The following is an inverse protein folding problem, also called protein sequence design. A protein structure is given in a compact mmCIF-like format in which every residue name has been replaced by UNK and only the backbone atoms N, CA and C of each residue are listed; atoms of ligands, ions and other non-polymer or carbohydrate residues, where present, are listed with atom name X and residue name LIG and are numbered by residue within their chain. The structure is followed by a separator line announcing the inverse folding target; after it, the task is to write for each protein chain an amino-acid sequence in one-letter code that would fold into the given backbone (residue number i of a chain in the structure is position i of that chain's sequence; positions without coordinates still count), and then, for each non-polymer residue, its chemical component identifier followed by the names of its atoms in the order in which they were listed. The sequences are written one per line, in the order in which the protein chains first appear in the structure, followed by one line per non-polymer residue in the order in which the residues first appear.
data_IF_351463506277
#
_entry.id   IF_351463506277
#
_cell.length_a   1.000
_cell.length_b   1.000
_cell.length_c   1.000
_cell.angle_alpha   90.00
_cell.angle_beta   90.00
_cell.angle_gamma   90.00
#
_symmetry.space_group_name_H-M   'P 1'
#
loop_
_entity.id
_entity.type
_entity.pdbx_description
1 polymer ?
#
# COMPACT_ATOMS: atom_id res chain seq x y z
N UNK A 1 -21.85 31.96 8.09
CA UNK A 1 -20.95 32.07 8.97
C UNK A 1 -19.83 31.48 8.26
N UNK A 2 -18.29 31.81 9.06
CA UNK A 2 -16.85 31.29 9.05
C UNK A 2 -16.79 30.13 9.81
N UNK A 3 -15.50 29.50 9.23
CA UNK A 3 -15.02 27.98 10.35
C UNK A 3 -14.23 28.29 11.06
N UNK A 4 -14.32 27.88 11.99
CA UNK A 4 -13.15 28.23 13.41
C UNK A 4 -11.60 28.10 13.12
N UNK A 5 -11.32 26.99 12.21
CA UNK A 5 -10.35 26.34 11.87
C UNK A 5 -9.45 26.92 10.49
N UNK A 6 -10.45 26.75 9.62
CA UNK A 6 -10.04 27.03 8.23
C UNK A 6 -10.21 28.35 7.60
N UNK A 7 -11.10 29.27 8.27
CA UNK A 7 -11.95 30.22 8.33
C UNK A 7 -12.13 30.63 6.61
N UNK A 8 -12.91 29.52 6.05
CA UNK A 8 -13.77 28.82 4.81
C UNK A 8 -15.31 29.40 5.24
N UNK A 9 -15.93 29.96 4.61
CA UNK A 9 -17.40 30.21 4.37
C UNK A 9 -18.16 29.12 4.72
N UNK A 10 -19.31 29.13 5.47
CA UNK A 10 -20.11 28.09 6.05
C UNK A 10 -21.61 28.43 5.92
N UNK A 11 -22.28 27.16 4.81
CA UNK A 11 -24.06 27.55 5.14
C UNK A 11 -24.56 27.92 6.61
N UNK A 12 -25.49 28.23 7.11
CA UNK A 12 -25.99 28.48 8.24
C UNK A 12 -26.34 27.35 9.32
N UNK A 13 -26.82 26.20 8.29
CA UNK A 13 -26.77 25.05 8.62
C UNK A 13 -26.12 23.84 8.81
N UNK A 14 -25.10 24.17 8.54
CA UNK A 14 -23.71 23.42 8.62
C UNK A 14 -23.18 23.26 10.02
N UNK A 15 -23.07 21.71 9.74
CA UNK A 15 -22.57 21.15 11.05
C UNK A 15 -20.91 20.47 11.20
N UNK A 16 -20.35 20.81 9.98
CA UNK A 16 -18.91 20.69 9.63
C UNK A 16 -18.64 21.43 8.45
N UNK A 17 -17.28 21.50 8.52
CA UNK A 17 -16.65 22.07 7.23
C UNK A 17 -16.29 21.27 6.28
N UNK A 18 -16.57 21.48 5.15
CA UNK A 18 -16.76 20.77 4.03
C UNK A 18 -14.92 21.08 3.20
N UNK A 19 -14.46 21.72 3.82
CA UNK A 19 -12.83 22.29 3.00
C UNK A 19 -12.09 21.72 4.20
N UNK A 20 -12.01 21.44 5.64
CA UNK A 20 -11.09 21.23 6.38
C UNK A 20 -11.81 20.13 7.59
N UNK A 21 -13.12 19.63 7.10
CA UNK A 21 -13.77 18.78 7.83
C UNK A 21 -13.97 18.73 9.58
N UNK A 22 -13.42 19.62 10.18
CA UNK A 22 -13.47 19.80 11.44
C UNK A 22 -15.05 20.48 11.92
N UNK A 23 -15.12 20.38 13.01
CA UNK A 23 -16.76 20.92 13.47
C UNK A 23 -16.71 22.07 13.04
N UNK A 24 -18.51 22.57 12.67
CA UNK A 24 -18.81 23.81 12.89
C UNK A 24 -18.60 25.30 13.76
N UNK A 25 -18.39 24.64 15.14
CA UNK A 25 -18.61 25.54 16.16
C UNK A 25 -17.51 25.61 16.84
N UNK A 26 -16.89 24.30 17.06
CA UNK A 26 -15.77 23.93 17.99
C UNK A 26 -14.31 23.50 17.13
N UNK A 27 -14.48 23.65 15.76
CA UNK A 27 -13.00 23.66 14.72
C UNK A 27 -12.61 22.00 15.35
N UNK A 28 -11.76 21.72 15.80
CA UNK A 28 -11.21 20.28 16.01
C UNK A 28 -10.80 20.74 17.35
N UNK A 29 -10.62 19.31 18.03
CA UNK A 29 -9.92 19.16 19.47
C UNK A 29 -8.85 19.28 19.53
N UNK A 30 -8.25 20.05 20.73
CA UNK A 30 -6.83 20.20 21.21
C UNK A 30 -6.63 18.74 21.55
N UNK A 31 -5.04 18.37 20.19
CA UNK A 31 -4.77 17.60 20.49
C UNK A 31 -5.35 16.40 19.41
N UNK A 32 -6.12 16.56 18.82
CA UNK A 32 -6.63 16.11 17.35
C UNK A 32 -5.83 16.27 15.86
N UNK A 33 -4.67 17.64 16.48
CA UNK A 33 -3.58 17.50 15.68
C UNK A 33 -2.49 16.11 15.03
N UNK A 34 -2.65 15.51 14.01
CA UNK A 34 -2.17 14.32 14.12
C UNK A 34 -0.24 14.53 13.73
N UNK A 35 -0.17 14.53 15.06
CA UNK A 35 1.45 14.76 15.22
C UNK A 35 2.14 13.37 15.11
N UNK A 36 1.72 12.20 15.07
CA UNK A 36 2.79 10.90 14.78
C UNK A 36 1.82 9.99 14.02
N UNK A 37 1.65 10.15 12.64
CA UNK A 37 1.26 9.66 11.42
C UNK A 37 2.59 9.36 10.78
N UNK A 38 2.98 8.36 11.22
CA UNK A 38 4.16 7.40 10.30
C UNK A 38 2.91 6.90 9.24
N UNK A 39 2.36 7.56 8.31
CA UNK A 39 2.48 7.13 7.30
C UNK A 39 2.54 5.63 6.71
N UNK A 40 1.78 4.76 6.51
CA UNK A 40 1.71 3.32 6.31
C UNK A 40 2.79 3.13 5.45
N UNK A 41 3.70 2.29 5.07
CA UNK A 41 4.55 2.35 3.54
C UNK A 41 3.52 1.67 2.67
N UNK A 42 3.56 3.20 1.77
CA UNK A 42 2.53 3.33 0.60
C UNK A 42 3.11 1.67 -0.50
N UNK A 43 4.50 1.74 -0.82
CA UNK A 43 5.14 0.27 -1.18
C UNK A 43 4.76 -0.70 -1.18
N UNK A 44 5.15 -0.83 0.31
CA UNK A 44 4.53 -2.13 1.29
C UNK A 44 3.07 -2.78 0.96
N UNK A 45 2.19 -1.65 0.37
CA UNK A 45 1.09 -1.64 1.11
C UNK A 45 0.42 -2.22 -0.54
N UNK A 46 1.56 -1.85 -1.29
CA UNK A 46 1.17 -2.19 -3.27
C UNK A 46 1.65 -3.68 -3.50
N UNK A 47 2.15 -3.57 -2.70
CA UNK A 47 3.69 -4.94 -2.67
C UNK A 47 2.58 -5.88 -2.72
N UNK A 48 1.95 -5.73 -1.15
CA UNK A 48 1.67 -7.25 -0.52
C UNK A 48 -0.67 -7.00 -1.30
N UNK A 49 -1.05 -6.52 -1.74
CA UNK A 49 -1.97 -5.70 -2.38
C UNK A 49 -2.10 -6.44 -3.53
N UNK A 50 -1.01 -6.04 -4.82
CA UNK A 50 -0.93 -5.55 -5.77
C UNK A 50 0.04 -6.32 -6.39
N UNK A 51 1.07 -7.04 -5.54
CA UNK A 51 2.24 -8.08 -5.96
C UNK A 51 2.22 -9.49 -6.92
N UNK A 52 1.01 -9.75 -6.86
CA UNK A 52 0.80 -11.37 -7.00
C UNK A 52 0.39 -11.41 -8.49
N UNK A 53 -0.19 -10.26 -8.55
CA UNK A 53 -0.78 -10.20 -10.18
C UNK A 53 0.47 -9.86 -11.49
N UNK A 54 0.14 -10.41 -12.33
CA UNK A 54 1.61 -10.29 -13.18
C UNK A 54 1.49 -9.49 -14.30
N UNK A 55 0.19 -8.78 -14.54
CA UNK A 55 -0.01 -7.42 -15.58
C UNK A 55 -0.17 -6.39 -14.59
N UNK A 56 0.20 -6.62 -12.77
CA UNK A 56 0.35 -5.27 -12.28
C UNK A 56 1.99 -4.09 -12.26
N UNK A 57 1.96 -2.99 -11.92
CA UNK A 57 3.19 -2.49 -12.17
C UNK A 57 4.07 -2.98 -10.70
N UNK A 58 3.61 -3.15 -10.42
CA UNK A 58 4.19 -4.03 -8.56
C UNK A 58 4.07 -4.88 -8.96
N UNK A 59 4.58 -5.84 -9.66
CA UNK A 59 4.51 -7.86 -9.60
C UNK A 59 6.09 -7.41 -9.18
N UNK A 60 5.92 -8.11 -8.42
CA UNK A 60 7.34 -9.05 -7.75
C UNK A 60 8.21 -9.68 -8.60
N UNK A 61 9.28 -9.50 -8.70
CA UNK A 61 10.12 -10.07 -9.86
C UNK A 61 10.95 -11.75 -8.73
N UNK A 62 10.22 -12.56 -9.18
CA UNK A 62 10.40 -13.91 -8.05
C UNK A 62 12.14 -14.18 -8.73
N UNK A 63 13.03 -13.98 -8.09
CA UNK A 63 14.59 -14.56 -8.34
C UNK A 63 14.20 -16.03 -7.99
N UNK A 64 14.77 -16.85 -8.84
CA UNK A 64 15.13 -18.31 -9.02
C UNK A 64 16.04 -18.96 -8.23
N UNK A 65 15.52 -19.57 -7.57
CA UNK A 65 16.14 -20.07 -6.29
C UNK A 65 17.70 -21.03 -6.88
N UNK A 66 18.78 -20.96 -6.49
CA UNK A 66 19.81 -21.79 -6.91
C UNK A 66 19.80 -23.51 -6.84
N UNK A 67 19.51 -23.13 -5.44
CA UNK A 67 19.54 -24.75 -5.33
C UNK A 67 18.20 -25.49 -6.17
N UNK A 68 17.18 -24.89 -6.46
CA UNK A 68 16.09 -25.64 -7.11
C UNK A 68 16.36 -25.93 -8.88
N UNK A 69 17.22 -24.72 -9.02
CA UNK A 69 18.26 -24.57 -10.92
C UNK A 69 19.09 -26.06 -10.43
N UNK A 70 19.62 -26.03 -9.56
CA UNK A 70 20.83 -27.29 -9.59
C UNK A 70 19.98 -28.32 -9.61
N UNK A 71 19.18 -28.90 -8.48
CA UNK A 71 18.79 -29.95 -8.49
C UNK A 71 17.68 -30.23 -9.66
N UNK A 72 16.92 -29.37 -10.49
CA UNK A 72 15.86 -29.33 -11.72
C UNK A 72 17.17 -30.25 -12.98
N UNK A 73 18.51 -29.60 -12.91
CA UNK A 73 19.46 -29.94 -13.74
C UNK A 73 19.97 -31.44 -13.64
N UNK A 74 20.41 -31.89 -12.28
CA UNK A 74 20.70 -33.25 -12.03
C UNK A 74 19.65 -34.37 -12.42
N UNK A 75 18.42 -33.53 -11.61
CA UNK A 75 17.51 -34.46 -12.45
C UNK A 75 17.32 -34.93 -13.87
N UNK A 76 17.50 -33.20 -14.64
CA UNK A 76 17.47 -34.01 -16.31
C UNK A 76 18.74 -34.47 -16.66
N UNK A 77 19.84 -34.17 -16.00
CA UNK A 77 20.85 -35.18 -16.70
C UNK A 77 20.56 -36.33 -16.62
N UNK A 78 20.09 -36.90 -15.10
CA UNK A 78 19.83 -38.23 -14.22
C UNK A 78 18.76 -38.77 -15.60
N UNK A 79 18.29 -38.40 -16.18
CA UNK A 79 17.02 -38.84 -16.71
C UNK A 79 17.21 -38.83 -18.03
N UNK A 80 18.28 -38.12 -18.79
CA UNK A 80 18.77 -38.38 -20.19
C UNK A 80 19.96 -39.13 -20.06
N UNK A 81 20.98 -39.52 -18.53
CA UNK A 81 21.89 -40.44 -18.86
C UNK A 81 20.40 -41.89 -19.26
N UNK A 82 19.54 -42.21 -18.60
CA UNK A 82 18.58 -43.54 -18.19
C UNK A 82 17.73 -43.79 -19.61
N UNK A 83 17.75 -42.82 -20.53
CA UNK A 83 17.57 -43.03 -21.75
C UNK A 83 18.21 -43.28 -23.25
N UNK A 84 20.33 -43.46 -22.72
CA UNK A 84 20.95 -43.41 -23.37
C UNK A 84 21.96 -44.45 -23.22
N UNK A 85 21.60 -44.88 -22.09
CA UNK A 85 22.10 -46.71 -21.46
C UNK A 85 21.27 -47.44 -21.02
#
# INVERSE_FOLDING_TARGET
MYCPHCHSELKDDATFCPHCGSDADTGWKEGAEFTDLETPDYDEILENEFGDDPDSPYTKKKKANPLAIAAAVIVALAFIAAMIF
#
